data_IF_225076031293
#
_entry.id   IF_225076031293
#
_cell.length_a   1.000
_cell.length_b   1.000
_cell.length_c   1.000
_cell.angle_alpha   90.00
_cell.angle_beta   90.00
_cell.angle_gamma   90.00
#
_symmetry.space_group_name_H-M   'P 1'
#
loop_
_entity.id
_entity.type
_entity.pdbx_description
1 polymer ?
#
# COMPACT_ATOMS: atom_id res chain seq x y z
N UNK A 1 -20.08 2.34 -12.78
CA UNK A 1 -18.56 2.59 -12.81
C UNK A 1 -17.78 1.37 -12.71
N UNK A 2 -17.64 0.91 -13.52
CA UNK A 2 -16.82 -0.30 -13.56
C UNK A 2 -15.47 -1.13 -13.34
N UNK A 3 -15.13 -1.53 -12.42
CA UNK A 3 -13.82 -2.50 -12.13
C UNK A 3 -12.79 -1.71 -12.78
N UNK A 4 -12.32 -0.90 -12.97
CA UNK A 4 -11.24 -0.24 -13.49
C UNK A 4 -9.83 -0.75 -12.05
N UNK A 5 -9.97 -0.98 -11.02
CA UNK A 5 -9.44 -1.37 -10.24
C UNK A 5 -8.94 -2.60 -10.17
N UNK A 6 -9.82 -3.29 -10.39
CA UNK A 6 -9.73 -5.02 -10.33
C UNK A 6 -8.29 -5.29 -11.80
N UNK A 7 -9.02 -4.81 -12.88
CA UNK A 7 -8.32 -4.72 -14.22
C UNK A 7 -6.76 -4.30 -14.42
N UNK A 8 -6.67 -3.28 -13.26
CA UNK A 8 -5.45 -2.47 -13.31
C UNK A 8 -4.66 -3.03 -12.66
N UNK A 9 -4.80 -3.75 -11.23
CA UNK A 9 -3.81 -4.60 -10.43
C UNK A 9 -3.78 -6.14 -10.77
N UNK A 10 -4.26 -6.48 -11.58
CA UNK A 10 -4.30 -7.75 -12.68
C UNK A 10 -3.03 -7.67 -13.71
N UNK A 11 -3.17 -6.28 -14.19
CA UNK A 11 -2.16 -5.61 -15.19
C UNK A 11 -0.76 -5.48 -15.27
N UNK A 12 -0.50 -4.94 -13.81
CA UNK A 12 0.49 -4.23 -13.46
C UNK A 12 1.55 -4.53 -12.35
N UNK A 13 1.45 -5.92 -12.02
CA UNK A 13 2.39 -6.45 -11.02
C UNK A 13 2.29 -8.49 -10.89
N UNK A 14 1.81 -8.79 -11.68
CA UNK A 14 1.71 -10.42 -12.18
C UNK A 14 3.03 -11.06 -11.25
N UNK A 15 3.92 -10.52 -12.26
CA UNK A 15 5.55 -10.98 -11.82
C UNK A 15 6.16 -10.82 -10.32
N UNK A 16 5.48 -9.76 -9.76
CA UNK A 16 6.14 -9.25 -8.26
C UNK A 16 5.24 -9.30 -7.20
N UNK A 17 4.11 -9.88 -7.64
CA UNK A 17 2.93 -10.50 -6.63
C UNK A 17 2.67 -11.83 -6.81
N UNK A 18 2.39 -11.97 -4.97
CA UNK A 18 2.06 -13.53 -5.07
C UNK A 18 0.75 -12.71 -4.30
N UNK A 19 -0.59 -13.03 -4.99
CA UNK A 19 -2.00 -12.25 -4.55
C UNK A 19 -2.59 -13.26 -3.06
N UNK A 20 -1.99 -14.38 -2.87
CA UNK A 20 -2.05 -15.68 -1.77
C UNK A 20 -1.58 -15.16 -0.67
N UNK A 21 -0.30 -14.55 -0.73
CA UNK A 21 0.69 -14.05 0.36
C UNK A 21 0.91 -12.69 0.31
N UNK A 22 0.61 -11.94 -0.55
CA UNK A 22 1.15 -9.94 -0.27
C UNK A 22 -0.60 -9.53 0.15
N UNK A 23 -0.25 -8.78 1.03
CA UNK A 23 -1.29 -7.43 1.50
C UNK A 23 -1.52 -7.08 0.58
N UNK A 24 -2.33 -6.23 0.21
CA UNK A 24 -2.46 -5.26 -1.22
C UNK A 24 -3.81 -4.13 -0.80
N UNK A 25 -3.14 -3.16 -1.23
CA UNK A 25 -3.76 -1.67 -1.06
C UNK A 25 -3.69 -1.11 -1.68
N UNK A 26 -4.98 -0.05 -2.47
CA UNK A 26 -5.25 1.05 -3.49
C UNK A 26 -6.15 1.97 -2.92
N UNK A 27 -5.30 3.07 -3.47
CA UNK A 27 -5.57 4.65 -3.28
C UNK A 27 -6.04 5.53 -4.41
N UNK A 28 -6.58 6.53 -3.78
CA UNK A 28 -6.90 8.02 -5.38
C UNK A 28 -5.22 8.94 -4.80
N UNK A 29 -5.40 9.58 -5.92
CA UNK A 29 -4.11 10.08 -6.43
C UNK A 29 -3.91 11.03 -4.79
N UNK A 30 -5.16 11.21 -4.08
CA UNK A 30 -5.29 11.96 -2.61
C UNK A 30 -4.39 11.05 -1.25
N UNK A 31 -3.99 9.82 -1.68
CA UNK A 31 -3.71 8.55 -0.76
C UNK A 31 -4.95 7.98 0.20
N UNK A 32 -5.87 8.46 -0.27
CA UNK A 32 -7.18 7.90 0.10
C UNK A 32 -7.72 6.34 -0.48
N UNK A 33 -7.54 5.36 0.64
CA UNK A 33 -8.09 3.62 0.40
C UNK A 33 -9.29 3.89 -0.18
N UNK A 34 -9.11 3.35 -0.98
CA UNK A 34 -10.48 2.86 -2.54
C UNK A 34 -10.52 0.87 -2.05
N UNK A 35 -9.72 0.59 -1.98
CA UNK A 35 -9.80 -0.92 -2.14
C UNK A 35 -8.62 -1.70 -1.34
N UNK A 36 -8.87 -2.90 -0.58
CA UNK A 36 -7.88 -3.76 -0.39
C UNK A 36 -8.27 -5.28 -0.15
N UNK A 37 -7.27 -6.47 -0.61
CA UNK A 37 -7.35 -7.33 -0.57
C UNK A 37 -8.02 -8.16 0.68
N UNK A 38 -8.22 -9.28 0.79
CA UNK A 38 -8.38 -10.34 1.74
C UNK A 38 -7.48 -10.05 3.19
N UNK A 39 -6.24 -10.26 1.96
CA UNK A 39 -4.63 -10.61 2.75
C UNK A 39 -4.50 -9.29 3.61
N UNK A 40 -4.65 -8.26 3.23
CA UNK A 40 -4.41 -6.45 4.10
C UNK A 40 -5.30 -7.09 5.22
N UNK A 41 -6.48 -7.54 5.31
CA UNK A 41 -7.03 -7.83 6.47
C UNK A 41 -6.84 -8.63 7.43
N UNK A 42 -6.52 -9.59 6.97
CA UNK A 42 -5.67 -10.79 7.80
C UNK A 42 -4.45 -10.08 8.34
N UNK A 43 -3.65 -9.65 7.53
CA UNK A 43 -2.06 -9.41 8.29
C UNK A 43 -2.66 -8.17 9.21
N UNK A 44 -3.80 -6.53 8.85
CA UNK A 44 -3.62 -5.78 9.20
C UNK A 44 -4.16 -5.99 10.64
N UNK A 45 -5.18 -6.55 10.67
CA UNK A 45 -6.54 -6.60 11.69
C UNK A 45 -7.82 -5.76 11.39
N UNK A 46 -7.99 -4.56 10.27
CA UNK A 46 -8.17 -3.90 9.94
C UNK A 46 -9.49 -4.52 9.02
N UNK A 47 -10.99 -4.32 9.19
CA UNK A 47 -11.77 -5.16 7.79
C UNK A 47 -11.34 -3.85 6.83
N UNK A 48 -12.51 -4.36 5.40
CA UNK A 48 -11.85 -3.51 4.17
C UNK A 48 -12.94 -2.19 4.16
N UNK A 49 -13.96 -2.52 5.55
CA UNK A 49 -15.17 -1.26 5.47
C UNK A 49 -14.17 -0.29 7.06
N UNK A 50 -13.30 -1.00 7.65
CA UNK A 50 -12.51 0.00 8.35
C UNK A 50 -11.82 0.64 7.53
N UNK A 51 -11.04 0.31 6.59
CA UNK A 51 -10.07 0.57 6.17
C UNK A 51 -10.28 1.37 5.16
N UNK A 52 -11.32 1.41 4.38
CA UNK A 52 -11.51 2.01 2.43
C UNK A 52 -12.09 3.71 3.23
N UNK A 53 -11.97 4.81 2.55
CA UNK A 53 -11.94 6.14 3.03
C UNK A 53 -11.29 6.33 4.04
N UNK A 54 -10.06 5.87 4.46
CA UNK A 54 -9.37 6.11 5.40
C UNK A 54 -7.74 6.69 4.66
N UNK A 55 -6.56 7.22 5.29
CA UNK A 55 -5.39 7.20 4.46
C UNK A 55 -4.53 6.22 5.66
N UNK A 56 -3.46 5.11 4.54
CA UNK A 56 -1.94 4.30 4.91
C UNK A 56 -1.75 4.76 6.67
N UNK A 57 -2.03 6.27 7.17
CA UNK A 57 -1.64 6.55 8.25
C UNK A 57 -2.41 5.65 9.67
N UNK A 58 -3.77 4.74 9.37
CA UNK A 58 -3.88 3.76 9.55
C UNK A 58 -3.18 2.74 10.25
N UNK A 59 -2.03 2.40 9.26
CA UNK A 59 -1.23 1.59 9.88
C UNK A 59 0.18 2.05 10.53
N UNK A 60 0.31 3.28 11.04
CA UNK A 60 1.36 3.78 11.19
C UNK A 60 1.75 3.41 12.81
N UNK A 61 3.16 3.05 12.91
CA UNK A 61 3.94 2.82 14.30
C UNK A 61 4.09 3.46 14.95
N UNK A 62 4.54 5.37 14.63
CA UNK A 62 5.11 6.16 15.29
C UNK A 62 6.74 6.26 15.22
N UNK A 63 6.97 4.89 14.66
CA UNK A 63 8.55 4.48 14.45
C UNK A 63 9.32 5.59 13.41
N UNK A 64 8.71 5.53 12.51
CA UNK A 64 9.23 6.53 11.39
C UNK A 64 9.24 8.38 11.32
N UNK A 65 10.00 9.03 11.50
CA UNK A 65 9.78 10.15 11.30
C UNK A 65 9.17 10.65 10.12
N UNK A 66 9.39 12.44 10.36
CA UNK A 66 8.51 12.48 9.07
C UNK A 66 9.51 12.38 7.80
N UNK A 67 11.01 12.75 8.23
CA UNK A 67 12.00 12.64 7.21
C UNK A 67 11.92 11.43 6.17
N UNK A 68 11.84 10.11 7.00
CA UNK A 68 11.89 9.01 6.25
C UNK A 68 10.62 8.63 5.55
N UNK A 69 9.63 9.04 5.98
CA UNK A 69 8.64 9.62 4.95
C UNK A 69 8.23 10.52 3.70
N UNK A 70 9.05 11.94 3.75
CA UNK A 70 9.66 12.15 2.92
C UNK A 70 9.90 11.60 1.89
N UNK A 71 11.39 10.88 2.21
CA UNK A 71 12.64 10.33 1.47
C UNK A 71 11.50 9.51 0.89
N UNK A 72 10.86 8.48 1.61
CA UNK A 72 9.59 7.22 0.74
C UNK A 72 9.36 8.09 -0.54
N UNK A 73 8.46 9.13 -0.54
CA UNK A 73 7.61 10.13 -0.81
C UNK A 73 8.53 10.53 -2.25
N UNK A 74 9.48 11.49 -2.04
CA UNK A 74 10.00 11.45 -2.77
C UNK A 74 10.55 10.58 -4.23
N UNK A 75 10.88 9.38 -4.21
CA UNK A 75 11.33 8.88 -5.43
C UNK A 75 9.83 8.14 -6.01
N UNK A 76 9.05 8.23 -5.11
CA UNK A 76 7.29 7.67 -5.26
C UNK A 76 6.62 8.60 -6.37
N UNK A 77 6.87 10.04 -5.67
CA UNK A 77 6.23 10.68 -7.16
C UNK A 77 7.18 11.57 -8.14
N UNK A 78 8.72 10.90 -8.27
CA UNK A 78 9.60 11.53 -9.32
C UNK A 78 9.71 10.17 -10.71
N UNK A 79 9.85 9.27 -9.97
CA UNK A 79 9.83 7.80 -10.71
C UNK A 79 8.29 6.79 -10.64
N UNK A 80 7.26 6.75 -10.01
CA UNK A 80 6.38 6.06 -9.87
C UNK A 80 6.47 4.57 -8.94
N UNK A 81 7.73 4.81 -8.48
CA UNK A 81 7.92 3.75 -7.17
C UNK A 81 8.45 3.83 -6.26
N UNK A 82 8.85 3.13 -4.92
CA UNK A 82 9.03 2.85 -4.06
C UNK A 82 9.30 1.84 -3.31
N UNK A 83 10.01 1.10 -2.86
CA UNK A 83 10.25 -0.10 -2.15
C UNK A 83 11.53 0.32 -1.05
N UNK A 84 10.68 -0.60 0.29
CA UNK A 84 11.69 -0.43 1.61
C UNK A 84 10.99 -1.34 2.76
N UNK A 85 11.84 -1.61 3.68
CA UNK A 85 11.21 -1.39 4.71
C UNK A 85 10.42 -1.19 5.79
N UNK A 86 9.48 -0.86 6.28
CA UNK A 86 9.18 -0.51 6.95
C UNK A 86 8.30 -0.84 8.45
N UNK A 87 7.97 -0.23 9.25
CA UNK A 87 7.18 -0.63 11.08
C UNK A 87 5.90 -0.27 10.40
N UNK A 88 4.64 -1.17 10.95
CA UNK A 88 3.94 -0.99 11.07
C UNK A 88 3.14 -1.62 12.56
N UNK A 89 1.69 -1.05 12.86
CA UNK A 89 1.31 -1.09 13.57
C UNK A 89 -0.47 -1.93 13.30
N UNK A 90 -0.44 -3.11 13.55
CA UNK A 90 -2.01 -3.63 13.14
C UNK A 90 -3.15 -3.11 14.57
N UNK A 91 -3.75 -3.32 13.98
CA UNK A 91 -5.11 -2.81 14.50
C UNK A 91 -4.95 -3.03 16.56
N UNK A 92 -4.44 -4.13 16.89
CA UNK A 92 -4.83 -4.77 17.88
C UNK A 92 -3.50 -3.94 18.54
N UNK A 93 -2.85 -3.12 17.88
CA UNK A 93 -1.22 -2.44 18.60
C UNK A 93 -0.05 -3.04 18.04
N UNK A 94 -0.07 -4.07 17.95
CA UNK A 94 1.26 -4.70 17.40
C UNK A 94 1.95 -4.66 16.14
N UNK A 95 2.97 -4.24 16.59
CA UNK A 95 4.41 -3.50 16.02
C UNK A 95 4.53 -4.76 15.24
N UNK A 96 5.32 -4.54 13.84
CA UNK A 96 5.58 -5.49 12.92
C UNK A 96 6.65 -5.12 11.62
N UNK A 97 7.56 -5.49 11.35
CA UNK A 97 8.52 -4.98 10.10
C UNK A 97 7.79 -5.57 8.92
N UNK A 98 7.52 -5.10 8.09
CA UNK A 98 7.15 -4.98 6.83
C UNK A 98 7.83 -4.66 5.19
N UNK A 99 8.11 -5.39 4.30
CA UNK A 99 9.01 -5.02 3.23
C UNK A 99 7.51 -4.38 2.06
N UNK A 100 7.61 -3.55 1.98
CA UNK A 100 6.64 -2.47 1.82
C UNK A 100 7.11 -2.03 0.02
N UNK A 101 6.14 -2.38 -1.01
CA UNK A 101 6.52 -1.84 -2.42
C UNK A 101 5.54 -0.87 -2.75
N UNK A 102 5.46 0.40 -3.30
CA UNK A 102 4.50 0.95 -4.21
C UNK A 102 4.70 1.81 -5.31
N UNK A 103 3.71 1.34 -6.46
CA UNK A 103 3.61 2.08 -7.65
C UNK A 103 2.54 2.87 -7.63
N UNK A 104 2.63 4.08 -8.67
CA UNK A 104 1.98 4.84 -8.62
C UNK A 104 1.42 4.27 -9.83
N UNK A 105 -0.10 5.08 -10.29
CA UNK A 105 -1.18 4.47 -11.18
C UNK A 105 -1.31 5.83 -12.30
N UNK A 106 -0.75 6.02 -13.16
CA UNK A 106 -1.25 7.17 -14.23
C UNK A 106 -2.05 6.81 -15.39
N UNK A 107 -3.12 7.51 -15.33
CA UNK A 107 -3.94 8.09 -16.31
C UNK A 107 -3.62 8.08 -18.05
N UNK A 108 -4.12 8.17 -18.94
CA UNK A 108 -3.46 8.39 -20.47
C UNK A 108 -3.12 9.59 -20.67
N UNK A 109 -3.14 10.77 -19.80
CA UNK A 109 -2.47 11.75 -19.95
C UNK A 109 -1.26 11.77 -18.85
N UNK A 110 -0.31 10.56 -18.21
CA UNK A 110 0.49 10.35 -17.19
C UNK A 110 0.24 11.12 -16.85
N UNK A 111 -0.73 11.35 -15.62
CA UNK A 111 -0.81 11.99 -14.55
C UNK A 111 -1.44 10.65 -13.36
N UNK A 112 -0.44 10.81 -12.05
CA UNK A 112 -1.11 10.16 -10.73
C UNK A 112 -2.39 10.33 -10.33
N UNK A 113 -3.16 9.11 -10.88
CA UNK A 113 -4.61 8.83 -10.83
C UNK A 113 -4.52 7.76 -9.13
N UNK A 114 -4.06 7.38 -9.19
CA UNK A 114 -4.15 6.11 -7.94
C UNK A 114 -2.60 5.65 -7.51
N UNK A 115 -2.34 5.20 -6.15
CA UNK A 115 -1.07 4.09 -5.89
C UNK A 115 -1.76 2.82 -5.46
N UNK A 116 -1.04 1.73 -5.94
CA UNK A 116 -1.03 0.54 -5.59
C UNK A 116 0.32 0.46 -4.73
N UNK A 117 -0.25 -0.30 -3.26
CA UNK A 117 0.62 -0.74 -2.53
C UNK A 117 0.37 -2.65 -2.19
N UNK A 118 2.04 -2.89 -2.24
CA UNK A 118 1.82 -4.18 -1.83
C UNK A 118 3.35 -4.65 -0.16
N UNK A 119 2.48 -5.66 0.48
CA UNK A 119 3.16 -5.58 1.71
C UNK A 119 3.28 -7.18 2.09
N UNK A 120 4.36 -7.63 2.77
CA UNK A 120 4.48 -8.67 3.73
C UNK A 120 5.48 -8.46 5.19
N UNK A 121 4.50 -9.04 5.54
CA UNK A 121 5.35 -8.85 7.14
C UNK A 121 6.90 -9.85 6.90
N UNK A 122 7.53 -8.80 7.30
CA UNK A 122 9.18 -9.65 7.14
C UNK A 122 9.24 -10.96 8.45
N UNK A 123 9.54 -12.07 8.37
CA UNK A 123 10.38 -12.75 9.25
C UNK A 123 11.45 -12.12 9.81
N UNK A 124 11.63 -11.82 11.00
CA UNK A 124 12.65 -12.17 11.46
C UNK A 124 13.56 -13.48 11.75
N UNK A 125 14.46 -13.68 11.46
CA UNK A 125 15.38 -14.74 11.45
C UNK A 125 14.99 -15.09 13.16
#
# INVERSE_FOLDING_TARGET
MQDVTLSFIAEFAPELLNPALDAIMVTNCQGIIQWVNPRFSALTGYSASEAIGNTPRLLSSGVHSQGFYQAMWQPLLQQGFWQGDIWNKRKNGQIYPQKLTINAIYNAQQQVCAYAAFFTEKQTP
#
